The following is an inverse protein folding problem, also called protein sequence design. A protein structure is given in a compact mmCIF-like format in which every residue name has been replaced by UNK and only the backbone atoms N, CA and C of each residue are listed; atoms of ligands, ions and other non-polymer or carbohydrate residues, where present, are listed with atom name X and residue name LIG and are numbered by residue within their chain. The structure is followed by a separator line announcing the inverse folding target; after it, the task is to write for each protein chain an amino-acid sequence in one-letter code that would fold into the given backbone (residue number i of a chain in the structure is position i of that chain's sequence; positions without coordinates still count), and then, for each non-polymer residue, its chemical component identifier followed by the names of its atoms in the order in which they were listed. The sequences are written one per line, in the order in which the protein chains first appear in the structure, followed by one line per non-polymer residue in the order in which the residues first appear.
data_IF_938881029712
#
_entry.id   IF_938881029712
#
_cell.length_a   1.000
_cell.length_b   1.000
_cell.length_c   1.000
_cell.angle_alpha   90.00
_cell.angle_beta   90.00
_cell.angle_gamma   90.00
#
_symmetry.space_group_name_H-M   'P 1'
#
loop_
_entity.id
_entity.type
_entity.pdbx_description
1 polymer ?
#
# COMPACT_ATOMS: atom_id res chain seq x y z
N UNK A 1 -8.09 -4.18 28.25
CA UNK A 1 -9.63 -4.86 28.23
C UNK A 1 -10.25 -4.80 29.47
N UNK A 2 -10.08 -5.53 30.55
CA UNK A 2 -11.38 -5.56 31.74
C UNK A 2 -11.48 -4.15 32.12
N UNK A 3 -10.89 -3.26 32.06
CA UNK A 3 -10.81 -1.83 32.26
C UNK A 3 -12.00 -1.31 31.31
N UNK A 4 -11.94 -1.38 30.19
CA UNK A 4 -13.37 -0.91 29.17
C UNK A 4 -14.54 -1.88 29.29
N UNK A 5 -14.22 -3.16 29.07
CA UNK A 5 -15.37 -3.97 29.09
C UNK A 5 -16.20 -3.31 30.53
N UNK A 6 -15.65 -3.48 31.97
CA UNK A 6 -16.00 -2.91 33.13
C UNK A 6 -17.24 -1.57 32.37
N UNK A 7 -16.40 -0.47 32.09
CA UNK A 7 -17.18 0.67 31.67
C UNK A 7 -18.09 0.31 30.55
N UNK A 8 -18.11 -0.22 29.64
CA UNK A 8 -19.14 -0.28 28.61
C UNK A 8 -20.24 -1.41 29.43
N UNK A 9 -20.07 -2.27 30.14
CA UNK A 9 -21.07 -3.04 31.00
C UNK A 9 -22.21 -1.81 31.47
N UNK A 10 -21.25 -0.72 32.75
CA UNK A 10 -22.10 -0.28 33.43
C UNK A 10 -22.89 1.05 32.29
N UNK A 11 -22.65 0.96 30.94
CA UNK A 11 -23.13 2.11 29.75
C UNK A 11 -24.07 0.88 29.47
N UNK A 12 -23.98 -0.14 29.42
CA UNK A 12 -25.12 -1.17 28.95
C UNK A 12 -24.75 -0.86 27.21
N UNK A 13 -23.69 -1.22 27.27
CA UNK A 13 -23.21 -0.73 25.71
C UNK A 13 -21.74 -1.46 25.41
N UNK A 14 -21.68 -1.68 23.85
CA UNK A 14 -20.75 -2.41 23.17
C UNK A 14 -19.70 -1.88 22.71
N UNK A 15 -18.73 -2.47 22.29
CA UNK A 15 -18.20 -1.98 20.86
C UNK A 15 -17.63 -2.66 19.82
N UNK A 16 -17.98 -2.95 18.45
CA UNK A 16 -17.02 -3.90 17.74
C UNK A 16 -16.07 -3.38 17.25
N UNK A 17 -14.88 -3.72 16.83
CA UNK A 17 -13.61 -3.39 16.52
C UNK A 17 -12.94 -4.47 15.97
N UNK A 18 -11.88 -4.24 15.19
CA UNK A 18 -11.28 -4.91 14.05
C UNK A 18 -9.93 -4.09 14.66
N UNK A 19 -8.91 -5.00 15.30
CA UNK A 19 -7.53 -4.65 15.61
C UNK A 19 -6.69 -5.41 14.49
N UNK A 20 -6.04 -4.74 13.68
CA UNK A 20 -4.88 -5.51 12.95
C UNK A 20 -3.04 -4.73 12.94
N UNK A 21 -2.66 -6.10 13.54
CA UNK A 21 -0.99 -5.64 13.67
C UNK A 21 -0.20 -5.74 12.47
N UNK A 22 0.65 -5.09 11.68
CA UNK A 22 1.19 -5.08 11.00
C UNK A 22 2.67 -5.05 11.24
N UNK A 23 3.61 -6.59 11.14
CA UNK A 23 5.29 -5.79 11.56
C UNK A 23 6.13 -5.89 9.98
N UNK A 24 6.26 -5.26 9.88
CA UNK A 24 7.36 -4.81 8.57
C UNK A 24 8.54 -5.71 8.26
N UNK A 25 9.23 -6.03 9.68
CA UNK A 25 10.53 -6.32 9.96
C UNK A 25 10.36 -8.21 9.88
N UNK A 26 9.43 -8.39 10.31
CA UNK A 26 9.46 -9.85 10.44
C UNK A 26 8.30 -10.43 9.38
N UNK A 27 7.93 -9.36 8.51
CA UNK A 27 6.84 -10.29 7.18
C UNK A 27 5.39 -10.20 7.82
N UNK A 28 5.04 -10.27 9.02
CA UNK A 28 3.50 -10.71 9.85
C UNK A 28 2.79 -10.00 10.09
N UNK A 29 1.67 -10.70 9.70
CA UNK A 29 -0.08 -9.91 10.50
C UNK A 29 -0.60 -10.39 11.37
N UNK A 30 -0.95 -9.56 12.41
CA UNK A 30 -1.77 -10.58 13.12
C UNK A 30 -3.04 -9.61 13.37
N UNK A 31 -4.36 -10.26 13.45
CA UNK A 31 -5.79 -9.78 13.43
C UNK A 31 -6.72 -10.35 14.70
N UNK A 32 -7.24 -9.69 15.34
CA UNK A 32 -8.77 -9.74 16.02
C UNK A 32 -9.82 -9.62 15.32
N UNK A 33 -10.92 -10.14 15.52
CA UNK A 33 -12.21 -9.06 15.27
C UNK A 33 -13.12 -9.59 16.29
N UNK A 34 -13.40 -8.55 17.14
CA UNK A 34 -14.28 -8.23 18.38
C UNK A 34 -15.95 -7.81 17.92
N UNK A 35 -16.06 -8.71 17.42
CA UNK A 35 -17.54 -8.29 16.86
C UNK A 35 -18.11 -7.87 15.36
N UNK A 36 -16.90 -7.12 14.89
CA UNK A 36 -16.36 -6.52 13.66
C UNK A 36 -16.49 -7.44 12.62
N UNK A 37 -16.76 -7.17 11.12
CA UNK A 37 -16.29 -7.74 9.86
C UNK A 37 -15.05 -8.00 10.05
N UNK A 38 -14.93 -9.52 9.84
CA UNK A 38 -13.47 -9.67 9.54
C UNK A 38 -12.54 -9.88 8.42
N UNK A 39 -11.63 -9.02 8.13
CA UNK A 39 -10.77 -8.44 7.06
C UNK A 39 -10.19 -9.65 6.42
N UNK A 40 -10.44 -9.73 4.88
CA UNK A 40 -10.15 -10.46 3.91
C UNK A 40 -8.53 -10.20 3.98
N UNK A 41 -8.12 -11.01 4.10
CA UNK A 41 -6.87 -11.60 3.61
C UNK A 41 -6.31 -12.23 1.99
N UNK A 42 -5.67 -11.28 1.14
CA UNK A 42 -5.51 -11.56 -0.67
C UNK A 42 -4.70 -12.11 -0.74
N UNK A 43 -3.93 -13.00 -1.45
CA UNK A 43 -2.88 -13.72 -1.49
C UNK A 43 -2.73 -14.27 -2.98
N UNK A 44 -2.65 -13.88 -3.64
CA UNK A 44 -2.27 -14.25 -4.94
C UNK A 44 -3.55 -13.72 -5.55
N UNK A 45 -4.45 -15.38 -5.43
CA UNK A 45 -5.59 -15.36 -6.33
C UNK A 45 -6.76 -16.14 -5.17
N UNK A 46 -5.87 -16.39 -3.88
CA UNK A 46 -6.73 -16.97 -3.01
C UNK A 46 -7.52 -15.67 -1.97
N UNK A 47 -8.75 -15.83 -1.30
CA UNK A 47 -8.73 -14.68 -0.72
C UNK A 47 -10.00 -15.72 0.17
N UNK A 48 -9.75 -15.02 1.54
CA UNK A 48 -10.26 -15.42 2.73
C UNK A 48 -10.84 -15.16 4.29
N UNK A 49 -11.31 -14.97 4.90
CA UNK A 49 -11.37 -13.82 5.96
C UNK A 49 -10.02 -14.28 6.73
N UNK A 50 -9.93 -13.16 7.56
CA UNK A 50 -8.71 -13.36 7.96
C UNK A 50 -8.70 -12.94 9.70
N UNK A 51 -8.32 -13.30 10.40
CA UNK A 51 -8.38 -12.69 12.11
C UNK A 51 -8.87 -13.61 12.59
N UNK A 52 -8.88 -14.04 14.53
CA UNK A 52 -9.99 -14.85 15.12
C UNK A 52 -11.24 -14.02 15.46
N UNK A 53 -12.42 -14.39 15.69
CA UNK A 53 -13.65 -14.07 15.83
C UNK A 53 -14.07 -14.07 17.16
N UNK A 54 -14.47 -13.16 17.71
CA UNK A 54 -14.57 -13.13 19.22
C UNK A 54 -16.12 -11.97 19.50
N UNK A 55 -16.71 -11.91 20.90
CA UNK A 55 -17.58 -11.16 21.03
C UNK A 55 -17.45 -9.62 20.89
N UNK A 56 -18.04 -8.96 20.83
CA UNK A 56 -17.93 -7.70 20.71
C UNK A 56 -17.20 -7.22 22.15
N UNK A 57 -16.57 -5.87 22.22
CA UNK A 57 -16.16 -5.35 23.64
C UNK A 57 -17.42 -5.03 24.56
N UNK A 58 -16.97 -5.45 25.58
CA UNK A 58 -18.29 -4.93 26.60
C UNK A 58 -19.39 -6.15 27.12
N UNK A 59 -19.40 -6.98 26.08
CA UNK A 59 -20.22 -8.26 26.07
C UNK A 59 -19.88 -9.00 27.04
N UNK A 60 -19.08 -9.81 27.07
CA UNK A 60 -18.43 -10.48 28.35
C UNK A 60 -16.94 -9.79 28.64
N UNK A 61 -17.29 -10.05 30.14
CA UNK A 61 -16.11 -9.65 30.89
C UNK A 61 -14.61 -11.01 30.54
N UNK A 62 -15.34 -11.91 30.77
CA UNK A 62 -14.46 -13.43 30.75
C UNK A 62 -13.71 -13.81 29.04
N UNK A 63 -14.37 -12.90 28.54
CA UNK A 63 -13.63 -13.33 26.85
C UNK A 63 -12.74 -12.89 26.90
N UNK A 64 -11.46 -13.97 26.54
CA UNK A 64 -10.29 -13.86 25.83
C UNK A 64 -9.74 -14.12 24.41
N UNK A 65 -9.28 -12.56 24.13
CA UNK A 65 -9.23 -12.71 23.00
C UNK A 65 -7.93 -12.68 22.17
N UNK A 66 -8.06 -14.04 21.24
CA UNK A 66 -6.74 -14.24 20.64
C UNK A 66 -6.49 -13.31 19.12
N UNK A 67 -4.89 -13.61 18.84
CA UNK A 67 -4.93 -13.19 17.61
C UNK A 67 -4.77 -14.26 16.60
N UNK A 68 -4.97 -14.05 15.34
CA UNK A 68 -4.55 -15.22 14.34
C UNK A 68 -3.29 -14.08 13.64
N UNK A 69 -1.99 -15.31 13.45
CA UNK A 69 -0.93 -14.43 12.85
C UNK A 69 -0.41 -15.37 11.52
N UNK A 70 0.08 -14.46 10.40
CA UNK A 70 0.26 -15.21 9.25
C UNK A 70 1.23 -14.48 8.54
N UNK A 71 1.93 -15.07 8.18
CA UNK A 71 3.52 -14.73 7.07
C UNK A 71 2.57 -14.24 5.90
N UNK A 72 3.42 -12.75 5.84
CA UNK A 72 2.56 -11.71 4.53
C UNK A 72 3.90 -12.00 3.02
N UNK A 73 3.71 -12.44 2.32
CA UNK A 73 4.22 -11.96 1.21
C UNK A 73 3.97 -10.79 0.13
N UNK A 74 5.25 -10.57 -0.99
CA UNK A 74 5.19 -9.75 -1.66
C UNK A 74 4.06 -9.43 -2.42
N UNK A 75 3.42 -8.29 -2.39
CA UNK A 75 1.75 -8.26 -3.34
C UNK A 75 0.80 -8.92 -2.46
N UNK A 76 0.70 -9.25 -1.35
CA UNK A 76 -0.20 -9.50 -0.58
C UNK A 76 -1.02 -8.35 -0.02
N UNK A 77 -2.25 -8.35 0.23
CA UNK A 77 -3.16 -7.71 0.53
C UNK A 77 -4.02 -7.72 2.05
N UNK A 78 -4.23 -6.73 2.63
CA UNK A 78 -5.32 -6.99 3.15
C UNK A 78 -6.85 -6.21 2.90
N UNK A 79 -8.11 -6.49 2.86
CA UNK A 79 -9.29 -5.76 2.57
C UNK A 79 -9.94 -5.32 4.28
N UNK A 80 -9.47 -4.40 4.78
CA UNK A 80 -11.08 -4.37 5.73
C UNK A 80 -12.05 -3.48 5.15
N UNK A 81 -13.43 -3.45 6.00
CA UNK A 81 -14.80 -3.01 5.56
C UNK A 81 -15.45 -3.25 6.55
N UNK A 82 -16.59 -2.15 6.53
CA UNK A 82 -17.66 -2.04 7.02
C UNK A 82 -18.98 -2.75 6.24
N UNK A 83 -19.65 -3.27 7.42
CA UNK A 83 -21.07 -3.86 6.80
C UNK A 83 -21.48 -3.24 5.75
N UNK A 84 -22.40 -1.83 5.84
CA UNK A 84 -22.60 -1.18 5.29
C UNK A 84 -21.98 -1.60 3.04
N UNK A 85 -20.68 -2.32 3.11
CA UNK A 85 -20.28 -2.77 1.89
C UNK A 85 -20.92 -4.11 1.74
N UNK A 86 -20.68 -4.85 2.61
CA UNK A 86 -21.56 -6.10 1.98
C UNK A 86 -23.51 -6.36 2.53
N UNK A 87 -23.40 -5.36 3.51
CA UNK A 87 -25.58 -5.24 3.18
C UNK A 87 -25.94 -4.06 1.93
N UNK A 88 -24.69 -3.33 1.61
CA UNK A 88 -25.67 -2.04 0.17
C UNK A 88 -26.55 -3.22 -0.82
N UNK A 89 -27.80 -2.98 -0.79
CA UNK A 89 -28.62 -3.70 -1.48
C UNK A 89 -28.85 -3.25 -3.08
N UNK A 90 -29.39 -4.29 -3.97
CA UNK A 90 -29.77 -4.13 -5.56
C UNK A 90 -31.37 -3.82 -5.26
N UNK A 91 -31.66 -3.02 -6.93
CA UNK A 91 -33.19 -2.72 -6.84
C UNK A 91 -33.89 -3.95 -6.60
N UNK A 92 -33.82 -5.41 -6.61
CA UNK A 92 -34.01 -6.24 -6.06
C UNK A 92 -34.37 -6.77 -4.43
N UNK A 93 -33.86 -5.97 -4.00
CA UNK A 93 -33.24 -6.08 -2.88
C UNK A 93 -32.01 -6.79 -2.10
N UNK A 94 -31.88 -7.55 -3.36
CA UNK A 94 -30.26 -8.31 -2.40
C UNK A 94 -29.29 -7.95 -1.67
N UNK A 95 -28.67 -8.43 -1.23
CA UNK A 95 -27.26 -8.06 -0.43
C UNK A 95 -25.93 -8.41 -1.30
N UNK A 96 -25.24 -7.39 -1.13
CA UNK A 96 -24.11 -7.73 -1.96
C UNK A 96 -23.08 -8.81 -1.37
N UNK A 97 -22.97 -8.68 -0.29
CA UNK A 97 -23.08 -10.18 0.45
C UNK A 97 -21.18 -10.32 0.20
N UNK A 98 -20.88 -11.25 0.95
CA UNK A 98 -19.37 -11.38 1.65
C UNK A 98 -18.64 -12.08 -0.05
N UNK A 99 -19.84 -12.90 -0.24
CA UNK A 99 -19.65 -13.93 -1.38
C UNK A 99 -18.68 -12.65 -2.65
N UNK A 100 -19.83 -12.14 -3.25
CA UNK A 100 -19.19 -11.24 -4.26
C UNK A 100 -18.44 -9.92 -3.88
N UNK A 101 -18.40 -9.90 -2.51
CA UNK A 101 -17.24 -8.79 -2.13
C UNK A 101 -15.56 -10.03 -2.19
N UNK A 102 -15.59 -10.93 -2.09
CA UNK A 102 -14.14 -12.05 -2.16
C UNK A 102 -14.07 -12.39 -3.84
N UNK A 103 -15.31 -12.61 -4.69
CA UNK A 103 -15.14 -12.58 -5.84
C UNK A 103 -14.57 -11.00 -6.79
N UNK A 104 -14.94 -10.42 -5.95
CA UNK A 104 -14.78 -8.85 -6.61
C UNK A 104 -12.96 -9.20 -5.93
N UNK A 105 -12.34 -9.24 -4.52
CA UNK A 105 -11.18 -9.05 -4.55
C UNK A 105 -9.97 -10.22 -5.16
N UNK A 106 -11.04 -10.85 -5.19
CA UNK A 106 -10.09 -12.14 -6.01
C UNK A 106 -9.36 -11.42 -7.68
N UNK A 107 -10.08 -10.56 -8.03
CA UNK A 107 -10.26 -9.67 -9.15
C UNK A 107 -8.83 -8.67 -9.20
N UNK A 108 -8.77 -8.56 -7.88
CA UNK A 108 -7.43 -7.42 -7.29
C UNK A 108 -6.37 -8.04 -7.21
N UNK A 109 -5.81 -9.26 -7.28
CA UNK A 109 -4.68 -10.22 -7.09
C UNK A 109 -3.78 -10.00 -8.26
N UNK A 110 -3.57 -9.41 -9.20
CA UNK A 110 -2.39 -9.16 -9.78
C UNK A 110 -1.39 -8.75 -9.49
N UNK A 111 -0.03 -8.88 -8.46
CA UNK A 111 0.93 -7.85 -7.89
C UNK A 111 1.20 -6.59 -8.63
N UNK A 112 0.24 -6.47 -10.05
CA UNK A 112 0.49 -5.12 -10.61
C UNK A 112 -0.12 -3.60 -10.15
N UNK A 113 -1.20 -4.14 -9.57
CA UNK A 113 -1.91 -3.36 -8.82
C UNK A 113 -1.93 -2.59 -7.66
N UNK A 114 -1.52 -1.36 -7.53
CA UNK A 114 -1.37 -0.47 -6.06
C UNK A 114 -2.86 -0.61 -6.04
N UNK A 115 -2.10 -0.03 -4.16
CA UNK A 115 -4.21 0.11 -3.35
C UNK A 115 -5.03 0.96 -4.01
N UNK A 116 -4.55 2.15 -4.47
CA UNK A 116 -5.78 2.97 -5.27
C UNK A 116 -6.55 2.37 -6.09
N UNK A 117 -5.81 1.42 -6.50
CA UNK A 117 -6.50 0.77 -8.37
C UNK A 117 -7.29 -0.33 -7.52
N UNK A 118 -6.96 -0.78 -6.83
CA UNK A 118 -7.61 -2.37 -5.50
C UNK A 118 -8.81 -1.88 -5.56
N UNK A 119 -8.99 -0.31 -4.42
CA UNK A 119 -10.10 0.08 -3.84
C UNK A 119 -11.30 0.62 -5.16
N UNK A 120 -11.03 1.07 -6.03
CA UNK A 120 -11.39 2.05 -7.24
C UNK A 120 -11.93 0.34 -7.74
N UNK A 121 -11.69 -0.35 -8.49
CA UNK A 121 -12.68 -1.53 -8.34
C UNK A 121 -13.44 -1.99 -7.95
N UNK A 122 -13.19 -2.13 -6.42
CA UNK A 122 -14.35 -2.42 -5.74
C UNK A 122 -15.19 -1.75 -5.53
N UNK A 123 -15.16 -0.67 -5.44
CA UNK A 123 -16.10 0.41 -5.10
C UNK A 123 -16.57 0.72 -6.55
N UNK A 124 -15.91 0.31 -7.74
CA UNK A 124 -17.15 0.15 -8.60
C UNK A 124 -18.14 -0.93 -9.11
N UNK A 125 -16.99 -2.25 -8.63
CA UNK A 125 -18.38 -3.60 -8.22
C UNK A 125 -19.74 -3.34 -7.74
N UNK A 126 -19.25 -2.77 -6.16
CA UNK A 126 -19.97 -2.15 -5.46
C UNK A 126 -21.32 -1.58 -5.93
N UNK A 127 -20.69 -0.28 -6.47
CA UNK A 127 -21.72 0.67 -7.17
C UNK A 127 -22.49 0.11 -8.70
N UNK A 128 -21.75 -0.48 -9.40
CA UNK A 128 -22.93 -0.99 -10.46
C UNK A 128 -23.62 -1.98 -9.99
N UNK A 129 -23.29 -3.00 -8.82
CA UNK A 129 -24.90 -3.82 -7.82
C UNK A 129 -25.63 -2.67 -7.37
N UNK A 130 -25.45 -2.02 -7.11
CA UNK A 130 -26.45 -1.04 -6.31
C UNK A 130 -27.49 -0.39 -7.77
N UNK A 131 -26.97 -0.04 -8.74
CA UNK A 131 -27.67 0.13 -10.13
C UNK A 131 -28.53 1.02 -9.67
N UNK A 132 -27.75 2.40 -8.89
CA UNK A 132 -28.37 3.34 -8.30
C UNK A 132 -29.04 3.66 -7.45
N UNK A 133 -29.02 2.62 -6.57
CA UNK A 133 -29.87 2.89 -5.30
C UNK A 133 -28.87 3.31 -4.09
N UNK A 134 -29.22 3.93 -3.38
CA UNK A 134 -28.87 4.60 -2.16
C UNK A 134 -28.51 3.37 -1.12
N UNK A 135 -26.90 3.65 -0.92
CA UNK A 135 -26.90 2.52 -0.25
C UNK A 135 -27.50 2.96 1.44
N UNK A 136 -27.48 1.92 2.23
CA UNK A 136 -28.22 1.32 3.57
C UNK A 136 -27.56 2.11 4.65
N UNK A 137 -26.00 2.09 4.19
CA UNK A 137 -24.97 2.79 5.84
C UNK A 137 -24.14 3.02 4.95
N UNK A 138 -23.15 3.70 5.57
CA UNK A 138 -21.96 4.18 5.25
C UNK A 138 -21.12 2.78 4.51
N UNK A 139 -19.91 3.56 3.76
CA UNK A 139 -19.68 2.57 2.74
C UNK A 139 -18.20 2.53 3.22
N UNK A 140 -17.31 1.61 3.92
CA UNK A 140 -15.99 1.74 4.27
C UNK A 140 -15.33 0.96 3.89
N UNK A 141 -14.04 1.44 3.11
CA UNK A 141 -13.21 0.21 2.38
C UNK A 141 -11.50 0.79 2.64
N UNK A 142 -11.00 0.06 3.68
CA UNK A 142 -9.51 0.24 3.16
C UNK A 142 -8.31 -1.13 2.51
N UNK A 143 -7.36 -0.65 1.92
CA UNK A 143 -6.50 -2.25 1.50
C UNK A 143 -5.35 -1.28 2.26
N UNK A 144 -4.53 -2.49 2.75
CA UNK A 144 -3.35 -2.41 3.01
C UNK A 144 -2.45 -3.52 1.91
N UNK A 145 -1.39 -3.20 1.25
CA UNK A 145 -1.20 -3.89 0.60
C UNK A 145 0.43 -4.09 1.19
N UNK A 146 0.82 -5.37 1.01
CA UNK A 146 2.09 -6.25 1.61
C UNK A 146 2.89 -5.42 0.24
N UNK A 147 4.37 -4.10 0.77
CA UNK A 147 5.11 -4.14 -0.23
C UNK A 147 5.43 -5.16 -0.97
N UNK A 148 5.98 -5.49 -2.85
CA UNK A 148 6.55 -6.44 -3.10
C UNK A 148 7.84 -5.71 -1.94
N UNK A 149 8.80 -6.49 -1.74
CA UNK A 149 9.76 -6.20 -1.10
C UNK A 149 10.43 -4.93 -2.09
N UNK A 150 10.58 -3.79 -1.61
CA UNK A 150 10.64 -2.84 -2.88
C UNK A 150 12.52 -3.25 -2.61
N UNK A 151 12.79 -3.75 -3.99
CA UNK A 151 14.15 -4.37 -3.89
C UNK A 151 15.09 -3.33 -3.40
N UNK A 152 15.93 -3.04 -2.52
CA UNK A 152 16.72 -2.36 -1.90
C UNK A 152 17.13 -1.49 -2.70
N UNK A 153 16.83 -0.41 -2.81
CA UNK A 153 17.17 0.56 -4.15
C UNK A 153 18.84 0.34 -4.15
N UNK A 154 19.25 0.30 -5.43
CA UNK A 154 20.61 0.20 -5.84
C UNK A 154 20.65 2.31 -5.37
N UNK A 155 22.00 2.42 -5.50
CA UNK A 155 22.23 3.14 -4.42
C UNK A 155 23.78 3.68 -5.43
N UNK A 156 23.65 4.76 -5.72
CA UNK A 156 24.92 5.72 -6.07
C UNK A 156 25.14 7.13 -5.77
N UNK A 157 26.46 6.67 -4.57
CA UNK A 157 26.25 8.54 -4.16
C UNK A 157 27.40 9.06 -5.30
N UNK A 158 27.23 10.41 -5.66
CA UNK A 158 28.26 10.88 -6.69
C UNK A 158 28.00 12.54 -6.21
N UNK A 159 29.50 12.94 -6.13
CA UNK A 159 29.99 14.51 -5.79
C UNK A 159 29.08 15.10 -6.56
N UNK A 160 28.18 16.63 -6.06
CA UNK A 160 27.94 17.47 -7.16
C UNK A 160 28.75 18.00 -7.90
N UNK A 161 29.21 17.14 -9.01
CA UNK A 161 30.38 17.71 -10.05
C UNK A 161 29.63 16.94 -11.99
N UNK A 162 29.90 17.48 -12.31
CA UNK A 162 30.05 16.81 -13.67
C UNK A 162 30.81 16.48 -14.16
N UNK A 163 31.85 16.04 -13.68
CA UNK A 163 32.73 14.66 -13.77
C UNK A 163 32.03 13.81 -13.25
N UNK A 164 31.16 13.41 -12.84
CA UNK A 164 30.31 12.30 -12.40
C UNK A 164 28.86 12.23 -13.37
N UNK A 165 29.24 12.51 -14.35
CA UNK A 165 28.10 11.88 -15.04
C UNK A 165 28.31 10.76 -15.85
N UNK A 166 29.61 10.57 -16.16
CA UNK A 166 30.35 9.22 -16.79
C UNK A 166 30.14 7.81 -15.48
N UNK A 167 30.14 8.31 -14.30
CA UNK A 167 29.59 7.18 -13.28
C UNK A 167 27.80 7.26 -12.87
N UNK A 168 27.42 8.26 -13.05
CA UNK A 168 26.02 8.22 -12.99
C UNK A 168 25.46 7.44 -14.61
N UNK A 169 26.17 7.33 -15.84
CA UNK A 169 25.64 6.52 -17.14
C UNK A 169 25.87 5.30 -16.64
N UNK A 170 26.89 4.99 -15.95
CA UNK A 170 27.23 3.75 -15.76
C UNK A 170 26.57 2.71 -14.69
N UNK A 171 26.07 3.57 -13.41
CA UNK A 171 25.43 2.98 -12.62
C UNK A 171 23.98 2.71 -13.72
N UNK A 172 23.26 3.67 -14.34
CA UNK A 172 21.98 3.56 -15.13
C UNK A 172 22.06 2.08 -15.85
N UNK A 173 23.08 2.20 -17.17
CA UNK A 173 23.48 0.58 -17.65
C UNK A 173 23.38 -0.70 -17.34
N UNK A 174 23.92 -0.10 -15.86
CA UNK A 174 24.42 -1.88 -15.41
C UNK A 174 22.83 -2.37 -14.82
N UNK A 175 22.07 -1.46 -13.62
CA UNK A 175 20.62 -1.38 -13.68
C UNK A 175 19.68 -1.75 -14.56
N UNK A 176 19.51 -0.93 -15.41
CA UNK A 176 18.79 -1.36 -16.79
C UNK A 176 18.92 -2.57 -16.92
N UNK A 177 20.57 -3.34 -17.39
CA UNK A 177 20.42 -4.39 -17.76
C UNK A 177 20.16 -5.51 -16.95
N UNK A 178 20.17 -5.23 -15.19
CA UNK A 178 19.86 -6.24 -14.59
C UNK A 178 18.16 -6.25 -14.85
N UNK A 179 17.95 -5.07 -14.58
CA UNK A 179 16.20 -5.13 -14.69
C UNK A 179 15.18 -5.44 -16.46
N UNK A 180 16.49 -6.06 -16.97
CA UNK A 180 16.20 -6.17 -18.55
C UNK A 180 15.38 -5.68 -19.50
N UNK A 181 15.42 -4.16 -19.12
CA UNK A 181 14.64 -2.95 -19.72
C UNK A 181 14.83 -2.91 -21.25
N UNK A 182 14.06 -2.73 -22.09
CA UNK A 182 14.04 -2.42 -23.20
C UNK A 182 14.79 -1.01 -23.62
N UNK A 183 15.74 -1.02 -24.88
CA UNK A 183 17.03 -0.09 -25.46
C UNK A 183 16.39 1.29 -25.19
N UNK A 184 15.10 1.99 -25.88
CA UNK A 184 14.34 2.62 -26.01
C UNK A 184 13.81 2.97 -24.60
N UNK A 185 13.44 2.11 -23.41
CA UNK A 185 13.16 2.90 -22.29
C UNK A 185 14.79 3.50 -21.34
N UNK A 186 15.87 2.46 -22.03
CA UNK A 186 16.76 2.78 -21.03
C UNK A 186 17.48 4.34 -21.78
N UNK A 187 17.39 4.32 -22.85
CA UNK A 187 18.03 5.87 -23.57
C UNK A 187 17.36 6.78 -22.99
N UNK A 188 15.94 6.67 -22.79
CA UNK A 188 14.85 7.95 -22.26
C UNK A 188 15.51 7.75 -21.00
N UNK A 189 15.51 6.96 -20.21
CA UNK A 189 15.85 6.98 -18.71
C UNK A 189 17.10 7.62 -18.52
N UNK A 190 18.51 7.19 -19.12
CA UNK A 190 19.30 7.99 -18.94
C UNK A 190 19.48 9.26 -19.41
N UNK A 191 18.82 9.96 -20.77
CA UNK A 191 18.95 11.44 -20.90
C UNK A 191 18.21 12.12 -19.88
N UNK A 192 16.90 11.48 -19.02
CA UNK A 192 16.14 12.08 -17.88
C UNK A 192 16.90 12.18 -16.99
N UNK A 193 17.62 11.19 -16.40
CA UNK A 193 18.42 11.09 -15.20
C UNK A 193 19.55 12.43 -15.51
N UNK A 194 20.46 12.42 -16.47
CA UNK A 194 21.51 12.97 -16.91
C UNK A 194 21.24 14.34 -16.91
N UNK A 195 19.99 14.72 -17.57
CA UNK A 195 19.61 16.04 -17.27
C UNK A 195 19.08 16.51 -16.03
N UNK A 196 18.42 16.06 -14.93
CA UNK A 196 18.25 15.61 -14.04
C UNK A 196 19.40 16.40 -13.05
N UNK A 197 20.20 15.44 -12.98
CA UNK A 197 21.94 15.50 -12.65
C UNK A 197 22.78 16.52 -13.17
N UNK A 198 22.56 16.58 -13.80
CA UNK A 198 23.28 18.37 -14.25
C UNK A 198 22.54 19.50 -13.80
N UNK A 199 21.25 19.69 -13.83
CA UNK A 199 20.70 20.83 -13.41
C UNK A 199 20.90 20.82 -11.83
N UNK A 200 21.04 19.60 -11.13
CA UNK A 200 21.27 19.62 -9.25
C UNK A 200 22.48 20.25 -9.53
N UNK A 201 24.04 19.33 -10.57
CA UNK A 201 24.92 20.52 -9.80
C UNK A 201 25.18 22.14 -10.61
N UNK A 202 24.42 22.33 -11.81
CA UNK A 202 24.48 23.49 -11.82
C UNK A 202 23.85 24.70 -11.55
N UNK A 203 22.62 23.97 -10.66
CA UNK A 203 21.94 25.07 -9.36
C UNK A 203 21.97 25.26 -8.30
N UNK A 204 23.55 24.05 -7.74
CA UNK A 204 23.76 23.85 -6.14
C UNK A 204 24.63 25.18 -5.94
N UNK A 205 24.26 26.09 -5.13
CA UNK A 205 24.74 26.75 -4.89
C UNK A 205 26.52 26.68 -4.21
N UNK A 206 27.29 27.20 -4.61
CA UNK A 206 28.89 27.11 -4.41
C UNK A 206 28.91 27.21 -3.14
N UNK A 207 29.02 26.60 -2.18
CA UNK A 207 29.29 27.13 -0.61
C UNK A 207 29.19 25.83 0.48
N UNK A 208 28.57 24.47 -0.55
CA UNK A 208 28.36 23.58 0.78
C UNK A 208 29.20 22.47 0.18
N UNK A 209 30.78 22.48 0.32
CA UNK A 209 32.09 22.02 -0.02
C UNK A 209 32.05 20.40 0.20
N UNK A 210 30.64 19.80 0.74
CA UNK A 210 30.54 18.04 0.61
C UNK A 210 29.51 17.76 0.57
N UNK A 211 28.66 18.41 -0.73
CA UNK A 211 27.09 17.79 -0.79
C UNK A 211 27.23 16.60 -1.73
N UNK A 212 27.02 15.76 -1.37
CA UNK A 212 26.36 14.87 -2.49
C UNK A 212 25.15 14.39 -2.80
N UNK A 213 24.65 13.83 -4.49
CA UNK A 213 23.64 13.38 -4.85
C UNK A 213 23.55 11.95 -4.53
N UNK A 214 22.47 11.55 -4.04
CA UNK A 214 22.19 9.93 -4.15
C UNK A 214 21.42 9.85 -5.06
N UNK A 215 21.97 8.78 -6.15
CA UNK A 215 20.91 8.27 -7.13
C UNK A 215 20.28 6.87 -6.64
N UNK A 216 19.06 6.78 -6.39
CA UNK A 216 18.77 5.41 -6.41
C UNK A 216 17.16 5.32 -7.58
N UNK A 217 17.84 3.59 -7.48
CA UNK A 217 16.79 3.26 -8.70
C UNK A 217 16.35 1.82 -8.23
N UNK A 218 15.21 1.15 -8.35
CA UNK A 218 14.69 0.21 -8.08
C UNK A 218 13.60 0.13 -9.61
N UNK A 219 12.81 -1.21 -9.14
CA UNK A 219 12.26 -1.72 -10.05
C UNK A 219 10.93 -2.64 -9.25
N UNK A 220 9.60 -2.07 -9.62
CA UNK A 220 8.55 -2.32 -9.15
C UNK A 220 7.95 -2.85 -9.97
N UNK A 221 7.10 -3.97 -10.29
CA UNK A 221 6.53 -4.82 -11.49
C UNK A 221 7.20 -4.91 -12.54
N UNK A 222 6.12 -3.76 -13.20
CA UNK A 222 6.99 -3.13 -14.76
C UNK A 222 6.99 -1.84 -14.33
N UNK A 223 7.18 -1.42 -13.10
CA UNK A 223 7.76 0.03 -13.41
C UNK A 223 9.24 0.12 -12.61
N UNK A 224 9.68 1.40 -12.99
CA UNK A 224 11.05 1.82 -13.08
C UNK A 224 11.50 2.94 -12.43
N UNK A 225 11.90 3.20 -10.87
CA UNK A 225 11.54 4.42 -10.58
C UNK A 225 13.01 4.67 -10.17
N UNK A 226 13.44 6.23 -10.47
CA UNK A 226 14.36 6.35 -10.27
C UNK A 226 14.55 7.76 -9.47
N UNK A 227 14.85 7.75 -7.92
CA UNK A 227 14.91 8.97 -7.34
C UNK A 227 16.68 9.94 -7.36
N UNK A 228 16.42 11.37 -7.54
CA UNK A 228 17.99 11.84 -7.28
C UNK A 228 17.43 12.85 -5.90
N UNK A 229 18.24 12.53 -4.51
CA UNK A 229 18.38 13.33 -3.16
C UNK A 229 19.29 14.01 -2.79
N UNK A 230 19.44 15.27 -2.55
CA UNK A 230 20.37 15.83 -2.68
C UNK A 230 19.95 16.99 -1.74
N UNK A 231 20.79 17.34 -0.48
CA UNK A 231 20.82 18.29 0.17
C UNK A 231 20.95 19.97 -0.29
N UNK A 232 20.12 20.78 -0.22
CA UNK A 232 20.14 22.00 -0.96
C UNK A 232 19.30 22.75 -0.70
N UNK A 233 19.02 24.19 -0.95
CA UNK A 233 17.74 24.73 -1.46
C UNK A 233 16.94 24.14 -1.77
N UNK A 234 15.57 24.35 -1.35
CA UNK A 234 13.91 23.88 -1.86
C UNK A 234 14.15 24.30 -3.70
N UNK A 235 14.05 23.94 -4.63
CA UNK A 235 14.12 23.50 -5.69
C UNK A 235 12.34 24.18 -5.92
N UNK A 236 12.24 25.51 -6.99
CA UNK A 236 10.64 25.90 -6.97
C UNK A 236 10.95 25.48 -8.50
N UNK A 237 10.35 24.35 -9.28
CA UNK A 237 10.56 24.45 -10.93
C UNK A 237 9.28 25.03 -11.15
N UNK A 238 8.41 26.28 -10.37
CA UNK A 238 7.32 27.13 -11.14
C UNK A 238 8.31 29.14 -11.48
N UNK A 239 9.54 28.78 -10.92
CA UNK A 239 9.90 29.80 -11.57
C UNK A 239 11.32 30.19 -12.85
N UNK A 240 11.15 28.65 -13.46
CA UNK A 240 12.04 28.56 -14.58
C UNK A 240 11.73 27.90 -16.05
#
# INVERSE_FOLDING_TARGET
HAQLTHKLSELDSFVTLAYIRINCTLGTISAVSCGHMQPLLINGSRVRAFGSQHLPLGVLESEVYTEEVVEMGPGDSLLCFSDGVTDARNPEGEAFGEERLMASATRCSPAIWGPAARIDLLRRDVKEFLAGCAPTDDLTMLVAVFPLLSPVPKRLQASKELSQIAQVQAFLYENTTEFNLPDHVCFKLELAVVEVFTNVVRHSQAGLQHSSVDLLMWCEGQMVYVALESIGNEFDPSQH
#
